data_IF_868812440453
#
_entry.id   IF_868812440453
#
_cell.length_a   1.000
_cell.length_b   1.000
_cell.length_c   1.000
_cell.angle_alpha   90.00
_cell.angle_beta   90.00
_cell.angle_gamma   90.00
#
_symmetry.space_group_name_H-M   'P 1'
#
loop_
_entity.id
_entity.type
_entity.pdbx_description
1 polymer ?
#
# COMPACT_ATOMS: atom_id res chain seq x y z
N UNK A 1 7.13 -7.53 -63.26
CA UNK A 1 7.47 -6.47 -62.26
C UNK A 1 7.12 -6.55 -61.15
N UNK A 2 8.18 -6.98 -60.42
CA UNK A 2 8.18 -7.27 -59.02
C UNK A 2 8.20 -6.64 -57.92
N UNK A 3 6.98 -6.48 -57.23
CA UNK A 3 6.78 -5.35 -56.04
C UNK A 3 7.11 -5.76 -54.81
N UNK A 4 7.97 -4.34 -55.03
CA UNK A 4 8.65 -5.23 -53.35
C UNK A 4 7.84 -4.57 -52.39
N UNK A 5 7.40 -5.91 -51.25
CA UNK A 5 6.11 -5.73 -50.37
C UNK A 5 7.45 -4.56 -49.04
N UNK A 6 6.72 -4.01 -48.08
CA UNK A 6 6.93 -3.28 -47.39
C UNK A 6 7.44 -3.81 -45.97
N UNK A 7 8.79 -4.28 -46.00
CA UNK A 7 9.11 -4.75 -45.04
C UNK A 7 8.21 -3.99 -43.11
N UNK A 8 7.86 -5.06 -42.40
CA UNK A 8 6.32 -4.07 -41.16
C UNK A 8 7.48 -3.42 -40.52
N UNK A 9 7.35 -2.60 -39.92
CA UNK A 9 8.32 -2.55 -38.63
C UNK A 9 8.47 -2.97 -37.36
N UNK A 10 9.23 -3.34 -37.15
CA UNK A 10 9.60 -3.97 -35.71
C UNK A 10 8.53 -3.75 -34.73
N UNK A 11 7.53 -4.74 -34.57
CA UNK A 11 6.77 -4.51 -33.12
C UNK A 11 7.83 -4.41 -32.15
N UNK A 12 6.77 -3.20 -31.27
CA UNK A 12 7.45 -2.38 -30.09
C UNK A 12 7.25 -3.81 -28.48
N UNK A 13 8.39 -3.22 -27.98
CA UNK A 13 8.13 -5.04 -27.06
C UNK A 13 6.77 -4.47 -25.96
N UNK A 14 6.62 -5.49 -25.53
CA UNK A 14 5.30 -5.23 -24.18
C UNK A 14 5.80 -3.85 -23.28
N UNK A 15 6.55 -3.94 -22.62
CA UNK A 15 7.24 -3.54 -21.60
C UNK A 15 6.89 -1.77 -21.75
N UNK A 16 7.58 -1.93 -23.25
CA UNK A 16 7.84 -0.40 -24.00
C UNK A 16 6.21 -0.07 -24.02
N UNK A 17 5.42 -1.05 -24.46
CA UNK A 17 3.86 -0.48 -24.81
C UNK A 17 3.17 -0.56 -23.63
N UNK A 18 3.65 -0.68 -22.48
CA UNK A 18 3.23 -0.54 -21.53
C UNK A 18 3.22 0.22 -20.51
N UNK A 19 4.27 0.92 -20.51
CA UNK A 19 5.09 1.73 -20.01
C UNK A 19 4.60 3.37 -20.66
N UNK A 20 4.71 3.24 -22.21
CA UNK A 20 4.08 4.09 -22.96
C UNK A 20 2.99 4.84 -22.43
N UNK A 21 1.90 3.04 -22.35
CA UNK A 21 0.40 3.70 -22.23
C UNK A 21 -0.48 4.16 -20.83
N UNK A 22 0.91 3.99 -20.05
CA UNK A 22 0.77 4.34 -18.84
C UNK A 22 1.14 5.89 -18.40
N UNK A 23 2.43 6.04 -19.33
CA UNK A 23 2.64 7.74 -19.42
C UNK A 23 1.63 8.42 -19.51
N UNK A 24 0.45 7.81 -20.42
CA UNK A 24 -0.24 9.13 -20.94
C UNK A 24 -1.62 9.10 -19.57
N UNK A 25 -1.47 8.04 -18.44
CA UNK A 25 -2.57 7.40 -17.72
C UNK A 25 -2.80 8.96 -16.74
N UNK A 26 -3.87 9.87 -16.62
CA UNK A 26 -3.74 10.95 -16.06
C UNK A 26 -4.73 10.48 -14.78
N UNK A 27 -4.26 11.25 -13.74
CA UNK A 27 -4.98 10.63 -12.14
C UNK A 27 -6.81 11.29 -12.41
N UNK A 28 -7.67 10.48 -12.00
CA UNK A 28 -8.64 11.00 -11.90
C UNK A 28 -9.15 12.02 -10.76
N UNK A 29 -9.69 13.42 -11.44
CA UNK A 29 -10.15 14.09 -10.44
C UNK A 29 -11.37 14.03 -9.44
N UNK A 30 -11.47 14.19 -8.49
CA UNK A 30 -12.25 14.56 -7.30
C UNK A 30 -12.24 13.72 -6.66
N UNK A 31 -12.77 13.19 -5.14
CA UNK A 31 -12.99 12.36 -4.02
C UNK A 31 -14.54 12.55 -3.39
N UNK A 32 -14.64 11.66 -3.00
CA UNK A 32 -16.45 11.17 -2.35
C UNK A 32 -15.76 10.74 -0.91
N UNK A 33 -16.72 11.58 0.34
CA UNK A 33 -16.92 10.90 1.03
C UNK A 33 -17.69 10.03 0.99
N UNK A 34 -17.11 8.40 1.35
CA UNK A 34 -17.83 7.20 0.89
C UNK A 34 -17.95 6.78 2.92
N UNK A 35 -19.07 5.99 3.40
CA UNK A 35 -19.23 4.86 4.38
C UNK A 35 -18.23 3.96 4.58
N UNK A 36 -17.80 3.84 5.60
CA UNK A 36 -16.72 2.43 5.50
C UNK A 36 -16.60 1.17 4.99
N UNK A 37 -18.30 0.74 5.32
CA UNK A 37 -18.43 -0.53 4.70
C UNK A 37 -18.98 -0.46 3.48
N UNK A 38 -18.73 0.46 2.71
CA UNK A 38 -19.29 0.87 1.34
C UNK A 38 -17.51 1.11 0.50
N UNK A 39 -16.47 1.11 1.69
CA UNK A 39 -15.62 1.54 0.94
C UNK A 39 -14.36 0.40 0.53
N UNK A 40 -14.68 -0.82 0.33
CA UNK A 40 -13.95 -1.95 0.27
C UNK A 40 -13.98 -1.92 -1.49
N UNK A 41 -12.56 -1.96 -2.23
CA UNK A 41 -12.10 -2.06 -3.24
C UNK A 41 -12.21 -0.26 -4.13
N UNK A 42 -11.87 0.46 -3.60
CA UNK A 42 -11.76 1.89 -3.31
C UNK A 42 -10.34 2.53 -3.47
N UNK A 43 -10.12 3.19 -3.77
CA UNK A 43 -8.51 3.90 -3.51
C UNK A 43 -8.82 5.30 -2.36
N UNK A 44 -7.93 5.34 -1.58
CA UNK A 44 -8.18 6.83 -0.82
C UNK A 44 -7.20 7.62 -1.56
N UNK A 45 -8.18 8.97 -1.21
CA UNK A 45 -7.52 10.18 -2.14
C UNK A 45 -6.52 10.94 -0.98
N UNK A 46 -6.45 10.09 0.07
CA UNK A 46 -5.18 10.99 0.99
C UNK A 46 -4.91 10.04 1.96
N UNK A 47 -3.68 10.46 2.40
CA UNK A 47 -3.21 9.82 3.76
C UNK A 47 -4.02 9.45 4.85
N UNK A 48 -4.34 8.25 5.64
CA UNK A 48 -5.18 8.14 6.81
C UNK A 48 -4.41 7.75 7.53
N UNK A 49 -4.40 8.98 8.93
CA UNK A 49 -3.23 9.31 10.17
C UNK A 49 -4.43 9.11 11.20
N UNK A 50 -3.62 8.14 12.05
CA UNK A 50 -4.54 7.96 13.08
C UNK A 50 -4.48 9.03 14.29
N UNK A 51 -5.90 9.53 14.46
CA UNK A 51 -5.85 10.49 15.32
C UNK A 51 -5.49 10.48 16.94
N UNK A 52 -5.48 8.74 17.28
CA UNK A 52 -5.61 7.96 18.55
C UNK A 52 -4.35 7.36 18.83
N UNK A 53 -3.82 7.54 19.64
CA UNK A 53 -2.79 6.43 20.41
C UNK A 53 -3.89 5.00 20.64
N UNK A 54 -3.75 3.66 20.28
CA UNK A 54 -4.04 2.48 20.48
C UNK A 54 -3.50 1.20 20.52
N UNK A 55 -2.98 0.72 21.47
CA UNK A 55 -4.04 1.69 22.85
C UNK A 55 -3.45 2.22 23.22
N UNK A 56 -4.16 3.32 23.95
CA UNK A 56 -3.49 4.84 24.32
C UNK A 56 -2.72 4.73 25.57
N UNK A 57 -2.72 3.29 26.82
CA UNK A 57 -1.80 3.69 27.73
C UNK A 57 -1.13 2.07 27.47
N UNK A 58 0.10 1.71 28.43
CA UNK A 58 0.50 0.30 28.59
C UNK A 58 -0.63 -0.55 29.13
N UNK A 59 -0.14 -1.56 28.99
CA UNK A 59 -1.45 -2.26 29.41
C UNK A 59 -1.14 -3.81 29.44
N UNK A 60 -1.29 -4.66 30.57
CA UNK A 60 -1.04 -6.32 30.23
C UNK A 60 -1.71 -6.69 29.37
N UNK A 61 -0.67 -7.51 27.97
CA UNK A 61 -1.33 -8.54 27.18
C UNK A 61 -2.14 -9.69 27.90
N UNK A 62 -1.50 -10.20 28.80
CA UNK A 62 -2.14 -11.17 29.79
C UNK A 62 -2.31 -11.12 31.26
N UNK A 63 -3.03 -12.10 31.31
CA UNK A 63 -3.22 -12.30 33.68
C UNK A 63 -1.68 -12.21 33.99
N UNK A 64 -1.42 -11.46 35.36
CA UNK A 64 -0.36 -12.05 35.66
C UNK A 64 0.39 -11.05 36.59
N UNK A 65 1.39 -10.90 37.05
CA UNK A 65 1.64 -9.97 38.02
C UNK A 65 2.86 -8.83 37.43
N UNK A 66 2.99 -7.67 37.65
CA UNK A 66 4.01 -6.58 37.13
C UNK A 66 4.78 -6.47 38.41
N UNK A 67 6.05 -6.75 37.39
CA UNK A 67 7.12 -6.80 38.15
C UNK A 67 8.22 -5.87 37.50
N UNK A 68 9.44 -5.37 38.15
CA UNK A 68 10.29 -4.58 37.86
C UNK A 68 11.28 -5.23 37.33
N UNK A 69 11.57 -4.81 35.73
CA UNK A 69 12.86 -5.96 35.74
C UNK A 69 14.15 -5.98 36.02
N UNK A 70 14.36 -4.64 36.95
CA UNK A 70 15.73 -4.73 37.73
C UNK A 70 15.28 -5.69 39.26
N UNK A 71 14.51 -6.37 39.59
CA UNK A 71 14.11 -7.07 40.80
C UNK A 71 14.33 -8.64 40.18
N UNK A 72 14.21 -8.75 38.93
CA UNK A 72 14.48 -10.21 38.19
C UNK A 72 16.10 -10.50 37.94
N UNK A 73 16.73 -9.45 37.65
CA UNK A 73 18.06 -9.99 37.52
C UNK A 73 19.01 -10.83 37.87
N UNK A 74 18.60 -10.94 39.14
CA UNK A 74 19.39 -11.53 39.95
C UNK A 74 18.79 -13.37 40.22
N UNK A 75 17.85 -13.76 39.31
CA UNK A 75 17.22 -14.98 39.24
C UNK A 75 18.10 -15.46 37.85
N UNK A 76 19.75 -15.76 37.73
CA UNK A 76 20.17 -16.09 36.75
C UNK A 76 20.10 -18.11 37.93
N UNK A 77 19.57 -18.52 37.74
CA UNK A 77 19.28 -20.15 37.40
C UNK A 77 19.33 -20.78 36.30
#
# INVERSE_FOLDING_TARGET
>A
MTATRPTPKPLMSLDDALAQLLGHATMLDGSEPVATFDADGRVLAQDLVSQLQVPPQDNSSMDGYALRCADVADLTQ
#
